data_IF_486139723340
#
_entry.id   IF_486139723340
#
_cell.length_a   1.000
_cell.length_b   1.000
_cell.length_c   1.000
_cell.angle_alpha   90.00
_cell.angle_beta   90.00
_cell.angle_gamma   90.00
#
_symmetry.space_group_name_H-M   'P 1'
#
loop_
_entity.id
_entity.type
_entity.pdbx_description
1 polymer ?
#
# COMPACT_ATOMS: atom_id res chain seq x y z
N UNK A 1 -11.05 -35.64 -0.22
CA UNK A 1 -11.51 -34.74 -0.91
C UNK A 1 -11.77 -32.84 -0.61
N UNK A 2 -12.29 -33.53 0.86
CA UNK A 2 -12.55 -31.94 1.14
C UNK A 2 -11.26 -31.16 2.02
N UNK A 3 -10.59 -31.62 2.22
CA UNK A 3 -8.87 -30.66 2.61
C UNK A 3 -8.48 -30.37 0.91
N UNK A 4 -8.70 -30.76 0.36
CA UNK A 4 -7.73 -30.17 -1.53
C UNK A 4 -8.83 -29.13 -1.79
N UNK A 5 -9.78 -28.55 -1.48
CA UNK A 5 -10.76 -27.70 -1.98
C UNK A 5 -10.36 -26.17 -0.39
N UNK A 6 -10.30 -27.12 0.67
CA UNK A 6 -10.57 -26.24 1.85
C UNK A 6 -9.21 -25.28 1.94
N UNK A 7 -7.80 -25.83 1.58
CA UNK A 7 -6.70 -25.23 0.99
C UNK A 7 -6.72 -24.07 0.59
N UNK A 8 -6.96 -24.19 -0.91
CA UNK A 8 -6.99 -22.98 -1.64
C UNK A 8 -7.83 -21.93 -1.55
N UNK A 9 -8.89 -22.54 -0.98
CA UNK A 9 -9.79 -21.56 -0.42
C UNK A 9 -9.22 -20.16 0.35
N UNK A 10 -8.83 -20.88 1.73
CA UNK A 10 -8.20 -20.25 2.88
C UNK A 10 -7.09 -19.45 2.25
N UNK A 11 -6.10 -19.78 1.61
CA UNK A 11 -5.31 -19.13 0.51
C UNK A 11 -5.31 -17.45 -0.06
N UNK A 12 -6.59 -18.09 -0.64
CA UNK A 12 -7.07 -17.04 -1.55
C UNK A 12 -8.10 -16.25 -1.03
N UNK A 13 -8.36 -16.49 0.43
CA UNK A 13 -9.35 -15.45 1.43
C UNK A 13 -8.42 -15.18 1.60
N UNK A 14 -7.53 -15.45 2.48
CA UNK A 14 -6.43 -14.83 3.40
C UNK A 14 -6.11 -13.49 2.47
N UNK A 15 -5.83 -13.82 1.10
CA UNK A 15 -5.49 -12.44 0.12
C UNK A 15 -6.02 -11.41 0.12
N UNK A 16 -7.45 -11.81 -0.45
CA UNK A 16 -8.78 -10.83 -0.58
C UNK A 16 -8.78 -9.87 0.80
N UNK A 17 -8.41 -10.53 2.01
CA UNK A 17 -8.19 -10.11 3.61
C UNK A 17 -7.43 -9.19 3.73
N UNK A 18 -6.57 -9.36 3.30
CA UNK A 18 -5.30 -8.26 3.53
C UNK A 18 -5.45 -7.33 2.59
N UNK A 19 -5.61 -7.66 1.03
CA UNK A 19 -6.02 -6.75 0.09
C UNK A 19 -7.12 -5.74 0.70
N UNK A 20 -7.91 -6.46 0.87
CA UNK A 20 -9.61 -5.34 0.79
C UNK A 20 -9.64 -4.55 2.22
N UNK A 21 -9.20 -5.05 3.52
CA UNK A 21 -8.61 -4.46 4.94
C UNK A 21 -8.41 -2.80 4.40
N UNK A 22 -6.97 -2.74 4.41
CA UNK A 22 -7.05 -1.07 3.75
C UNK A 22 -7.61 -0.51 3.29
N UNK A 23 -8.25 -0.77 1.96
CA UNK A 23 -9.69 -0.37 1.55
C UNK A 23 -10.80 0.11 2.05
N UNK A 24 -10.90 -1.17 3.17
CA UNK A 24 -12.28 -1.07 3.74
C UNK A 24 -12.32 0.01 5.07
N UNK A 25 -11.03 0.55 5.54
CA UNK A 25 -10.67 1.06 6.64
C UNK A 25 -10.34 2.47 6.18
N UNK A 26 -10.03 3.01 4.44
CA UNK A 26 -9.74 4.25 4.06
C UNK A 26 -10.77 4.86 3.88
N UNK A 27 -12.32 3.63 3.35
CA UNK A 27 -13.73 3.87 2.29
C UNK A 27 -14.49 4.67 4.31
N UNK A 28 -14.34 3.74 5.23
CA UNK A 28 -14.65 3.46 6.42
C UNK A 28 -14.40 5.23 7.03
N UNK A 29 -13.06 6.05 6.65
CA UNK A 29 -12.81 6.37 7.58
C UNK A 29 -13.15 7.98 6.58
N UNK A 30 -12.90 8.03 5.44
CA UNK A 30 -13.29 8.98 4.43
C UNK A 30 -14.74 8.97 4.74
N UNK A 31 -15.75 8.33 4.83
CA UNK A 31 -17.01 8.45 5.10
C UNK A 31 -17.54 9.13 6.67
N UNK A 32 -16.30 9.10 7.19
CA UNK A 32 -16.90 9.39 8.59
C UNK A 32 -16.45 11.15 8.44
N UNK A 33 -15.56 11.14 7.70
CA UNK A 33 -14.94 12.83 7.80
C UNK A 33 -16.24 13.74 7.10
N UNK A 34 -16.62 12.72 5.85
CA UNK A 34 -17.67 13.44 5.35
C UNK A 34 -19.17 13.66 5.81
N UNK A 35 -19.55 12.86 6.80
CA UNK A 35 -20.58 12.92 7.55
C UNK A 35 -20.36 13.96 8.68
N UNK A 36 -19.18 14.19 9.09
CA UNK A 36 -18.78 15.03 9.74
C UNK A 36 -18.81 16.46 9.12
N UNK A 37 -18.39 16.45 8.04
CA UNK A 37 -18.66 17.93 7.06
C UNK A 37 -20.13 18.43 7.11
N UNK A 38 -20.81 17.07 6.58
CA UNK A 38 -22.16 17.48 6.09
C UNK A 38 -22.75 18.18 7.46
N UNK A 39 -22.39 17.96 8.35
CA UNK A 39 -23.09 17.98 10.05
C UNK A 39 -23.01 19.89 10.26
N UNK A 40 -21.59 19.76 9.91
CA UNK A 40 -21.00 21.04 10.46
C UNK A 40 -21.70 22.31 9.43
N UNK A 41 -21.82 21.91 7.96
CA UNK A 41 -22.14 22.91 6.99
C UNK A 41 -23.73 22.87 7.11
N UNK A 42 -24.29 22.30 7.81
CA UNK A 42 -25.95 22.08 8.10
C UNK A 42 -26.17 23.13 8.98
N UNK A 43 -25.39 23.09 9.99
CA UNK A 43 -25.10 23.59 11.55
C UNK A 43 -24.97 25.37 10.93
N UNK A 44 -23.79 25.55 10.34
CA UNK A 44 -22.60 26.94 10.25
C UNK A 44 -23.26 28.10 8.92
N UNK A 45 -23.62 27.18 7.94
CA UNK A 45 -23.73 27.44 7.05
C UNK A 45 -23.02 27.40 5.98
N UNK A 46 -21.38 27.59 6.70
CA UNK A 46 -20.89 27.53 5.47
C UNK A 46 -19.60 26.43 5.59
N UNK A 47 -18.98 26.14 4.67
CA UNK A 47 -17.71 24.86 4.95
C UNK A 47 -16.75 25.31 5.06
N UNK A 48 -15.73 24.88 5.84
CA UNK A 48 -14.75 25.42 6.56
C UNK A 48 -13.59 25.35 5.25
N UNK A 49 -13.29 25.97 4.26
CA UNK A 49 -12.27 25.58 3.44
C UNK A 49 -11.05 24.56 3.76
N UNK A 50 -10.82 24.88 4.86
CA UNK A 50 -9.43 24.25 5.09
C UNK A 50 -9.95 22.78 5.70
N UNK A 51 -11.08 22.25 5.96
CA UNK A 51 -11.63 20.79 6.35
C UNK A 51 -11.82 20.50 4.57
N UNK A 52 -13.00 21.43 3.69
CA UNK A 52 -12.16 20.70 2.03
C UNK A 52 -11.27 20.71 1.53
N UNK A 53 -10.09 20.91 2.14
CA UNK A 53 -8.53 20.94 1.25
C UNK A 53 -7.97 19.57 2.07
N UNK A 54 -8.30 19.51 3.58
CA UNK A 54 -7.84 18.48 4.15
C UNK A 54 -7.99 17.24 3.41
N UNK A 55 -9.07 16.96 3.01
CA UNK A 55 -9.74 16.04 1.92
C UNK A 55 -10.05 15.71 0.96
N UNK A 56 -9.70 17.12 0.21
CA UNK A 56 -9.22 17.02 -1.27
C UNK A 56 -7.91 16.50 -1.71
N UNK A 57 -6.66 16.95 -1.14
CA UNK A 57 -5.53 16.82 -0.63
C UNK A 57 -5.27 15.67 0.09
N UNK A 58 -4.94 14.30 -0.20
CA UNK A 58 -4.79 13.18 0.82
C UNK A 58 -3.46 13.63 0.54
N UNK A 59 -2.65 14.16 1.21
CA UNK A 59 -1.14 15.07 1.85
C UNK A 59 0.15 13.82 1.68
N UNK A 60 0.13 13.27 0.29
CA UNK A 60 1.38 12.15 0.39
C UNK A 60 2.58 13.25 0.61
N UNK A 61 3.15 12.59 2.18
CA UNK A 61 4.05 13.48 2.45
C UNK A 61 5.33 13.56 1.51
N UNK A 62 6.05 14.40 2.00
CA UNK A 62 7.67 14.92 0.32
C UNK A 62 8.38 13.11 0.25
N UNK A 63 8.09 12.63 1.36
CA UNK A 63 9.20 11.83 1.61
C UNK A 63 7.98 9.90 1.30
N UNK A 64 7.12 10.66 0.89
CA UNK A 64 6.29 9.20 0.96
C UNK A 64 6.17 8.04 -0.10
N UNK A 65 7.06 8.16 -1.37
CA UNK A 65 7.05 7.63 -2.03
C UNK A 65 8.73 6.83 -2.07
N UNK A 66 9.79 7.69 -1.21
CA UNK A 66 10.48 7.03 -0.25
C UNK A 66 10.70 6.03 0.26
N UNK A 67 9.14 6.46 1.67
CA UNK A 67 9.67 5.03 2.41
C UNK A 67 9.13 4.26 1.62
N UNK A 68 7.91 4.28 0.90
CA UNK A 68 7.55 2.95 0.14
C UNK A 68 8.59 1.97 -0.76
N UNK A 69 9.22 2.82 -1.67
CA UNK A 69 10.31 2.63 -2.38
C UNK A 69 11.43 1.62 -1.39
N UNK A 70 11.97 2.56 -0.57
CA UNK A 70 12.61 1.78 0.50
C UNK A 70 12.15 0.27 0.93
N UNK A 71 10.84 0.30 1.86
CA UNK A 71 10.18 -0.58 2.13
C UNK A 71 10.31 -2.15 1.16
N UNK A 72 9.89 -1.71 -0.15
CA UNK A 72 9.86 -2.38 -1.18
C UNK A 72 11.38 -3.19 -1.23
N UNK A 73 12.11 -2.56 -1.77
CA UNK A 73 13.60 -3.08 -1.87
C UNK A 73 14.05 -3.89 -0.50
N UNK A 74 13.79 -3.22 0.63
CA UNK A 74 14.22 -4.21 1.87
C UNK A 74 13.14 -5.70 1.50
N UNK A 75 11.99 -5.85 1.34
CA UNK A 75 11.80 -6.78 1.12
C UNK A 75 12.36 -7.91 0.08
N UNK A 76 12.78 -7.11 -1.04
CA UNK A 76 13.10 -7.87 -2.31
C UNK A 76 14.32 -8.47 -2.08
N UNK A 77 15.29 -7.60 -1.14
CA UNK A 77 16.44 -8.02 -0.19
C UNK A 77 16.47 -9.47 0.50
N UNK A 78 15.03 -9.34 1.37
CA UNK A 78 14.91 -10.56 2.14
C UNK A 78 14.48 -11.53 1.38
N UNK A 79 14.02 -11.99 0.56
CA UNK A 79 13.58 -12.44 -0.52
C UNK A 79 15.43 -13.24 -1.19
N UNK A 80 15.97 -12.39 -1.91
CA UNK A 80 16.99 -11.88 -2.25
C UNK A 80 17.84 -13.14 -1.61
N UNK A 81 17.80 -12.61 -0.35
CA UNK A 81 19.21 -13.49 1.08
C UNK A 81 18.26 -14.79 1.25
N UNK A 82 17.06 -15.22 0.98
CA UNK A 82 16.34 -16.39 1.22
C UNK A 82 16.91 -17.04 0.41
N UNK A 83 17.01 -16.90 -0.59
CA UNK A 83 17.48 -18.10 -2.03
C UNK A 83 19.04 -18.08 -1.89
N UNK A 84 19.67 -17.59 -0.72
CA UNK A 84 21.18 -18.29 -0.82
C UNK A 84 21.07 -18.50 0.44
N UNK A 85 20.60 -18.74 1.46
CA UNK A 85 20.49 -19.62 2.96
C UNK A 85 19.79 -20.70 2.70
N UNK A 86 18.45 -20.57 2.09
CA UNK A 86 18.12 -22.22 2.05
C UNK A 86 18.59 -23.43 0.94
N UNK A 87 18.28 -24.97 1.33
CA UNK A 87 19.22 -25.87 0.39
C UNK A 87 18.71 -25.70 -0.84
N UNK A 88 19.65 -26.21 -2.26
CA UNK A 88 19.41 -26.20 -3.13
C UNK A 88 18.08 -27.30 -3.21
N UNK A 89 17.84 -28.11 -2.81
CA UNK A 89 17.18 -29.12 -2.90
C UNK A 89 15.65 -28.88 -2.58
N UNK A 90 15.27 -27.74 -2.07
CA UNK A 90 14.14 -27.52 -1.68
C UNK A 90 13.40 -26.46 -2.86
N UNK A 91 13.30 -26.32 -4.32
CA UNK A 91 13.38 -25.34 -4.78
C UNK A 91 12.32 -25.56 -5.81
N UNK A 92 11.19 -26.01 -5.86
CA UNK A 92 10.16 -25.75 -7.16
C UNK A 92 10.62 -24.27 -7.84
N UNK A 93 10.67 -23.39 -7.38
CA UNK A 93 10.47 -21.57 -7.59
C UNK A 93 11.64 -21.27 -7.16
N UNK A 94 12.03 -20.18 -8.14
CA UNK A 94 13.74 -19.57 -7.72
C UNK A 94 13.17 -17.84 -7.00
N UNK A 95 13.39 -18.33 -5.61
CA UNK A 95 13.29 -16.68 -4.49
C UNK A 95 13.53 -15.59 -5.22
N UNK A 96 15.00 -15.45 -6.43
CA UNK A 96 15.38 -14.37 -7.41
C UNK A 96 14.36 -13.84 -7.45
N UNK A 97 13.12 -14.36 -8.46
CA UNK A 97 12.50 -14.31 -9.45
C UNK A 97 10.98 -13.65 -8.38
N UNK A 98 11.18 -14.14 -7.34
CA UNK A 98 10.00 -13.27 -6.57
C UNK A 98 10.42 -12.26 -5.42
N UNK A 99 11.71 -11.99 -5.46
CA UNK A 99 12.39 -10.64 -5.27
C UNK A 99 12.30 -9.63 -6.43
N UNK A 100 12.72 -10.13 -7.51
CA UNK A 100 12.13 -9.07 -8.54
C UNK A 100 10.97 -8.39 -8.80
N UNK A 101 10.03 -8.74 -8.46
CA UNK A 101 8.91 -7.83 -8.37
C UNK A 101 8.39 -6.65 -7.38
N UNK A 102 9.20 -7.16 -6.04
CA UNK A 102 8.84 -6.15 -4.92
C UNK A 102 10.07 -4.90 -5.41
N UNK A 103 11.03 -5.87 -5.98
CA UNK A 103 12.82 -4.93 -6.39
C UNK A 103 12.52 -3.79 -7.14
N UNK A 104 11.73 -4.25 -8.48
CA UNK A 104 11.89 -3.30 -9.32
C UNK A 104 10.58 -2.08 -8.73
N UNK A 105 9.55 -2.40 -8.28
CA UNK A 105 8.34 -1.47 -7.83
C UNK A 105 9.16 -1.01 -6.84
N UNK A 106 10.16 -0.93 -5.82
CA UNK A 106 10.88 -0.18 -4.98
C UNK A 106 11.86 0.56 -5.29
N UNK A 107 12.24 0.28 -6.49
CA UNK A 107 13.51 1.21 -7.42
C UNK A 107 12.83 2.15 -8.54
N UNK A 108 11.42 1.87 -8.81
CA UNK A 108 10.74 2.86 -9.30
C UNK A 108 10.12 3.74 -8.81
N UNK A 109 9.78 3.44 -6.99
CA UNK A 109 8.75 4.87 -6.24
C UNK A 109 10.06 5.36 -5.92
N UNK A 110 11.23 5.02 -5.62
CA UNK A 110 12.74 5.77 -5.17
C UNK A 110 13.14 6.61 -6.70
N UNK A 111 12.81 6.00 -7.64
CA UNK A 111 13.14 6.51 -8.96
C UNK A 111 12.26 8.08 -8.73
N UNK A 112 11.03 7.83 -9.05
CA UNK A 112 10.04 8.66 -8.86
C UNK A 112 10.00 10.16 -7.95
N UNK A 113 10.90 9.94 -6.71
CA UNK A 113 11.29 10.80 -5.50
C UNK A 113 12.16 11.58 -5.98
N UNK A 114 13.36 10.94 -6.84
CA UNK A 114 14.66 11.66 -7.51
C UNK A 114 13.76 12.51 -8.49
N UNK A 115 13.68 11.89 -9.81
CA UNK A 115 13.68 12.33 -10.93
C UNK A 115 12.08 13.39 -11.34
N UNK A 116 10.77 12.76 -10.41
CA UNK A 116 9.65 13.17 -10.65
C UNK A 116 9.64 15.24 -10.38
N UNK A 117 9.41 15.94 -11.17
CA UNK A 117 9.00 17.29 -10.72
C UNK A 117 8.11 17.25 -9.63
N UNK A 118 8.40 18.02 -8.13
CA UNK A 118 7.25 18.44 -7.28
C UNK A 118 6.91 19.60 -7.68
N UNK A 119 5.36 19.43 -7.49
CA UNK A 119 4.36 20.33 -7.82
C UNK A 119 4.93 21.29 -5.92
N UNK A 120 4.75 22.40 -5.89
CA UNK A 120 5.20 22.87 -4.91
C UNK A 120 4.18 22.44 -3.81
N UNK A 121 4.62 22.12 -2.34
CA UNK A 121 3.40 21.38 -1.37
C UNK A 121 2.91 23.29 -0.95
N UNK A 122 2.34 23.75 -1.38
CA UNK A 122 1.32 24.67 -0.52
C UNK A 122 0.89 24.31 0.97
#
# INVERSE_FOLDING_TARGET
MEVAIIVPLIVFASLVLVIATPFYFRYRNRKVIYEAIKISVEKTGSADPKLIDAITHDRIGPNGDLRRGILLLCLAAAFAAAHFIAPAEDYGFSWLAIALFPGLIGAAYIGFHFLAPREPTV
#
